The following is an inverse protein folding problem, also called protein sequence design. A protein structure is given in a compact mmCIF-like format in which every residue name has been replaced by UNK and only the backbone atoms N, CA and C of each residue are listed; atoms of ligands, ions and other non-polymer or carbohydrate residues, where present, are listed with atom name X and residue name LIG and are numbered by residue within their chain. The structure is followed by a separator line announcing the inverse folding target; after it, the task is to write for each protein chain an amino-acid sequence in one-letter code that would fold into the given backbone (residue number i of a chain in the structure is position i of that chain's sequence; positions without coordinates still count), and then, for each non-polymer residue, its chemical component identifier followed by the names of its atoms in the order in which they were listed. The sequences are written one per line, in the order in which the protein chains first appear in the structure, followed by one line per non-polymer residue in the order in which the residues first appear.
data_IF_027400592355
#
_entry.id   IF_027400592355
#
_cell.length_a   1.000
_cell.length_b   1.000
_cell.length_c   1.000
_cell.angle_alpha   90.00
_cell.angle_beta   90.00
_cell.angle_gamma   90.00
#
_symmetry.space_group_name_H-M   'P 1'
#
loop_
_entity.id
_entity.type
_entity.pdbx_description
1 polymer ?
#
# COMPACT_ATOMS: atom_id res chain seq x y z
N UNK A 1 13.50 -1.68 -14.48
CA UNK A 1 12.26 -2.54 -13.67
C UNK A 1 12.51 -3.83 -13.67
N UNK A 2 12.88 -4.94 -12.57
CA UNK A 2 12.98 -5.88 -13.19
C UNK A 2 11.73 -6.69 -12.52
N UNK A 3 11.75 -8.33 -13.09
CA UNK A 3 10.68 -8.89 -12.85
C UNK A 3 10.25 -9.09 -11.37
N UNK A 4 11.50 -9.81 -10.47
CA UNK A 4 10.99 -9.63 -8.93
C UNK A 4 10.64 -8.36 -8.28
N UNK A 5 10.61 -7.57 -8.93
CA UNK A 5 9.93 -6.27 -8.32
C UNK A 5 7.94 -6.43 -8.68
N UNK A 6 8.02 -6.47 -10.15
CA UNK A 6 7.32 -6.71 -10.51
C UNK A 6 6.21 -7.76 -10.35
N UNK A 7 6.48 -8.76 -9.91
CA UNK A 7 6.02 -10.11 -8.66
C UNK A 7 5.59 -9.64 -7.68
N UNK A 8 6.61 -8.88 -6.80
CA UNK A 8 6.28 -8.16 -5.50
C UNK A 8 4.94 -7.33 -5.24
N UNK A 9 5.30 -6.20 -6.66
CA UNK A 9 4.07 -5.23 -6.94
C UNK A 9 2.79 -5.55 -7.45
N UNK A 10 2.35 -7.10 -7.77
CA UNK A 10 1.87 -7.60 -8.47
C UNK A 10 0.69 -8.58 -7.12
N UNK A 11 1.65 -8.69 -5.66
CA UNK A 11 1.87 -9.61 -4.83
C UNK A 11 0.85 -8.59 -3.64
N UNK A 12 0.78 -7.03 -4.11
CA UNK A 12 0.02 -5.91 -2.89
C UNK A 12 -1.30 -5.63 -4.56
N UNK A 13 -1.34 -6.13 -4.87
CA UNK A 13 -2.26 -5.52 -5.91
C UNK A 13 -3.97 -6.18 -5.13
N UNK A 14 -4.64 -4.73 -4.62
CA UNK A 14 -5.57 -4.79 -3.76
C UNK A 14 -7.27 -5.68 -5.12
N UNK A 15 -7.06 -5.46 -6.18
CA UNK A 15 -8.25 -6.10 -7.01
C UNK A 15 -8.17 -7.63 -7.07
N UNK A 16 -6.81 -8.01 -7.39
CA UNK A 16 -6.38 -9.17 -7.23
C UNK A 16 -6.77 -10.46 -6.12
N UNK A 17 -6.45 -9.49 -4.86
CA UNK A 17 -6.93 -9.77 -3.54
C UNK A 17 -7.96 -10.01 -3.40
N UNK A 18 -9.31 -9.67 -3.88
CA UNK A 18 -10.61 -9.07 -3.60
C UNK A 18 -10.97 -10.41 -4.01
N UNK A 19 -11.02 -10.36 -5.69
CA UNK A 19 -10.52 -11.42 -6.73
C UNK A 19 -10.60 -12.60 -6.29
N UNK A 20 -9.57 -13.11 -5.66
CA UNK A 20 -9.34 -14.04 -5.04
C UNK A 20 -10.36 -14.43 -4.04
N UNK A 21 -10.51 -13.23 -2.84
CA UNK A 21 -12.02 -13.53 -1.65
C UNK A 21 -12.88 -13.81 -2.17
N UNK A 22 -13.10 -13.34 -3.32
CA UNK A 22 -14.85 -13.33 -4.69
C UNK A 22 -15.44 -14.83 -5.06
N UNK A 23 -14.34 -15.23 -5.58
CA UNK A 23 -14.08 -16.32 -6.54
C UNK A 23 -13.67 -17.71 -5.04
N UNK A 24 -13.46 -17.48 -4.24
CA UNK A 24 -12.87 -18.50 -3.01
C UNK A 24 -11.77 -18.86 -3.18
N UNK A 25 -10.80 -18.46 -4.03
CA UNK A 25 -9.50 -18.97 -4.16
C UNK A 25 -8.65 -18.66 -2.79
N UNK A 26 -9.11 -17.37 -1.99
CA UNK A 26 -8.64 -17.39 -0.73
C UNK A 26 -9.85 -17.52 0.75
N UNK A 27 -9.84 -18.29 1.74
CA UNK A 27 -10.59 -18.03 2.30
C UNK A 27 -10.15 -16.92 3.64
N UNK A 28 -11.42 -16.50 3.92
CA UNK A 28 -11.41 -15.24 5.03
C UNK A 28 -10.12 -15.31 6.29
N UNK A 29 -9.84 -16.93 6.77
CA UNK A 29 -8.99 -17.15 7.82
C UNK A 29 -7.77 -16.84 7.09
N UNK A 30 -7.30 -17.52 6.03
CA UNK A 30 -6.44 -17.43 4.87
C UNK A 30 -5.89 -15.56 5.36
N UNK A 31 -7.08 -14.91 4.48
CA UNK A 31 -6.70 -13.70 4.67
C UNK A 31 -6.73 -12.88 5.69
N UNK A 32 -7.27 -12.99 6.99
CA UNK A 32 -6.92 -12.28 8.34
C UNK A 32 -5.65 -13.02 8.90
N UNK A 33 -5.47 -13.98 8.63
CA UNK A 33 -4.03 -14.30 8.89
C UNK A 33 -2.94 -13.45 7.99
N UNK A 34 -2.50 -13.59 6.47
CA UNK A 34 -2.01 -12.33 5.75
C UNK A 34 -1.73 -10.91 6.39
N UNK A 35 -3.46 -10.74 6.58
CA UNK A 35 -3.30 -9.44 7.29
C UNK A 35 -2.58 -8.71 8.67
N UNK A 36 -2.70 -9.92 9.15
CA UNK A 36 -1.67 -9.74 10.64
C UNK A 36 -0.05 -10.20 10.43
N UNK A 37 0.05 -10.83 9.65
CA UNK A 37 1.55 -11.07 9.26
C UNK A 37 2.64 -9.57 8.84
N UNK A 38 1.37 -8.97 8.27
CA UNK A 38 2.23 -7.40 7.79
C UNK A 38 2.78 -6.53 9.02
N UNK A 39 3.91 -6.18 9.06
CA UNK A 39 4.31 -5.13 9.59
C UNK A 39 3.39 -4.02 9.89
N UNK A 40 3.38 -3.51 11.29
CA UNK A 40 2.56 -1.96 11.77
C UNK A 40 3.40 -1.03 10.72
N UNK A 41 3.06 -0.36 10.16
CA UNK A 41 3.93 0.63 8.97
C UNK A 41 3.19 2.06 9.73
N UNK A 42 2.05 2.23 11.06
CA UNK A 42 2.06 3.79 11.37
C UNK A 42 3.22 4.66 11.61
N UNK A 43 3.78 4.13 12.67
CA UNK A 43 4.73 4.96 12.90
C UNK A 43 6.25 5.17 11.58
N UNK A 44 5.77 4.91 10.63
CA UNK A 44 6.73 5.49 9.51
C UNK A 44 5.77 6.23 8.55
N UNK A 45 5.10 6.65 8.90
CA UNK A 45 3.96 7.46 7.84
C UNK A 45 4.72 9.04 8.28
N UNK A 46 5.44 9.69 7.22
CA UNK A 46 5.21 10.87 7.44
C UNK A 46 3.84 11.51 6.81
N UNK A 47 3.61 12.02 7.73
CA UNK A 47 2.52 13.16 7.14
C UNK A 47 2.59 14.32 6.48
N UNK A 48 2.39 14.32 5.47
CA UNK A 48 2.60 15.77 4.84
C UNK A 48 1.54 16.83 4.65
N UNK A 49 1.92 18.05 4.91
CA UNK A 49 0.89 19.07 5.10
C UNK A 49 1.05 19.55 3.77
N UNK A 50 -0.27 19.28 3.04
CA UNK A 50 -0.09 20.44 1.82
C UNK A 50 -0.26 21.54 2.07
N UNK A 51 -0.59 22.38 3.04
CA UNK A 51 -0.23 24.06 2.84
C UNK A 51 0.89 24.59 3.40
N UNK A 52 2.12 23.48 3.87
CA UNK A 52 3.51 24.04 3.76
C UNK A 52 3.94 24.14 3.00
N UNK A 53 3.57 23.86 1.26
CA UNK A 53 4.32 23.48 0.09
C UNK A 53 3.88 24.57 -0.81
N UNK A 54 3.31 25.62 -0.27
CA UNK A 54 2.25 26.85 -0.47
C UNK A 54 3.45 27.80 -0.43
N UNK A 55 3.80 27.91 0.87
CA UNK A 55 4.81 29.45 1.09
C UNK A 55 6.12 28.97 0.75
N UNK A 56 6.44 27.96 0.40
CA UNK A 56 7.97 27.86 0.19
C UNK A 56 8.49 28.28 -1.43
N UNK A 57 6.91 28.65 -2.64
CA UNK A 57 7.13 28.87 -4.13
C UNK A 57 6.75 29.99 -4.11
N UNK A 58 6.82 31.23 -3.31
CA UNK A 58 6.25 32.62 -2.70
C UNK A 58 7.49 33.45 -2.86
N UNK A 59 8.90 32.84 -1.87
CA UNK A 59 9.93 32.89 -1.37
C UNK A 59 11.22 33.36 -2.44
N UNK A 60 10.88 32.96 -3.69
CA UNK A 60 11.56 33.10 -4.79
C UNK A 60 11.87 33.75 -6.07
N UNK A 61 10.63 34.84 -5.53
CA UNK A 61 10.72 36.37 -6.65
C UNK A 61 10.94 37.60 -6.08
#
# INVERSE_FOLDING_TARGET
MTLDKAMKDLKYDTRLTQWCLTTGQMTKEEWKKHLESLPDLQARVITFNLSEVRNSREEEH
#
